data_IF_696835611909
#
_entry.id   IF_696835611909
#
_cell.length_a   1.000
_cell.length_b   1.000
_cell.length_c   1.000
_cell.angle_alpha   90.00
_cell.angle_beta   90.00
_cell.angle_gamma   90.00
#
_symmetry.space_group_name_H-M   'P 1'
#
loop_
_entity.id
_entity.type
_entity.pdbx_description
1 polymer ?
#
# COMPACT_ATOMS: atom_id res chain seq x y z
N UNK A 1 38.47 2.78 -7.40
CA UNK A 1 36.93 3.08 -6.83
C UNK A 1 35.75 3.10 -7.38
N UNK A 2 35.22 2.06 -7.50
CA UNK A 2 34.16 2.26 -8.02
C UNK A 2 32.64 3.15 -6.92
N UNK A 3 32.04 4.14 -7.27
CA UNK A 3 30.84 4.48 -6.75
C UNK A 3 29.83 3.80 -7.03
N UNK A 4 29.37 2.80 -6.39
CA UNK A 4 27.70 2.27 -6.64
C UNK A 4 27.20 3.08 -6.22
N UNK A 5 26.41 2.89 -6.98
CA UNK A 5 25.14 4.32 -7.12
C UNK A 5 24.16 3.95 -6.26
N UNK A 6 23.88 4.76 -5.54
CA UNK A 6 22.85 4.48 -3.92
C UNK A 6 21.67 4.92 -5.14
N UNK A 7 21.27 3.55 -5.19
CA UNK A 7 19.76 3.24 -5.80
C UNK A 7 18.64 3.78 -4.64
N UNK A 8 18.29 4.63 -4.22
CA UNK A 8 17.08 5.09 -3.10
C UNK A 8 16.11 4.66 -3.93
N UNK A 9 16.20 3.64 -3.62
CA UNK A 9 15.12 2.04 -3.44
C UNK A 9 14.22 2.72 -2.51
N UNK A 10 13.11 3.89 -2.49
CA UNK A 10 12.53 4.30 -1.26
C UNK A 10 11.76 2.50 -0.98
N UNK A 11 12.04 2.30 0.77
CA UNK A 11 11.45 1.05 1.38
C UNK A 11 10.38 0.62 0.83
N UNK A 12 10.38 -0.89 0.33
CA UNK A 12 9.40 -1.45 -0.17
C UNK A 12 8.04 -1.46 0.80
N UNK A 13 6.87 -1.19 0.66
CA UNK A 13 6.17 -0.63 2.06
C UNK A 13 5.74 -1.61 2.20
N UNK A 14 5.75 -2.23 3.80
CA UNK A 14 5.58 -3.32 4.56
C UNK A 14 4.13 -3.95 4.05
N UNK A 15 3.77 -4.30 3.43
CA UNK A 15 2.46 -4.28 3.01
C UNK A 15 2.34 -5.89 3.95
N UNK A 16 2.92 -6.47 4.37
CA UNK A 16 2.76 -7.92 5.34
C UNK A 16 2.10 -7.36 6.77
N UNK A 17 3.05 -5.91 7.08
CA UNK A 17 2.65 -5.61 8.52
C UNK A 17 1.50 -4.89 8.88
N UNK A 18 0.95 -3.46 7.57
CA UNK A 18 0.00 -2.86 7.80
C UNK A 18 -0.87 -3.45 7.39
N UNK A 19 -0.92 -4.14 6.33
CA UNK A 19 -2.46 -4.56 5.73
C UNK A 19 -3.07 -6.56 6.93
N UNK A 20 -1.75 -6.93 7.13
CA UNK A 20 -2.17 -8.19 8.04
C UNK A 20 -2.33 -8.39 9.56
N UNK A 21 -0.43 -8.01 9.75
CA UNK A 21 -0.10 -8.47 11.47
C UNK A 21 -0.98 -7.34 12.08
N UNK A 22 -0.56 -6.17 11.60
CA UNK A 22 -1.50 -4.62 12.33
C UNK A 22 -3.04 -5.06 12.77
N UNK A 23 -3.79 -4.83 11.61
CA UNK A 23 -5.30 -5.39 11.88
C UNK A 23 -5.68 -6.67 12.77
N UNK A 24 -4.87 -7.79 12.59
CA UNK A 24 -5.06 -9.54 13.20
C UNK A 24 -4.82 -8.61 14.65
N UNK A 25 -3.46 -8.12 15.24
CA UNK A 25 -3.31 -7.23 16.36
C UNK A 25 -4.04 -6.78 17.17
N UNK A 26 -4.80 -5.82 16.20
CA UNK A 26 -5.89 -4.94 16.55
C UNK A 26 -7.13 -5.38 17.13
N UNK A 27 -7.47 -6.29 16.02
CA UNK A 27 -8.85 -7.53 16.24
C UNK A 27 -8.49 -8.17 17.38
N UNK A 28 -7.39 -8.66 18.19
CA UNK A 28 -7.04 -9.19 19.53
C UNK A 28 -7.11 -7.95 20.88
N UNK A 29 -7.59 -7.10 20.37
CA UNK A 29 -7.32 -5.77 21.56
C UNK A 29 -8.87 -5.21 21.43
N UNK A 30 -9.51 -5.97 20.92
CA UNK A 30 -11.15 -5.40 20.69
C UNK A 30 -12.20 -6.79 21.44
N UNK A 31 -11.29 -8.26 21.22
CA UNK A 31 -12.12 -8.98 21.89
C UNK A 31 -12.30 -9.45 23.38
N UNK A 32 -13.24 -8.24 23.84
CA UNK A 32 -13.90 -8.11 25.16
C UNK A 32 -13.68 -8.38 26.58
N UNK A 33 -12.28 -8.62 26.50
CA UNK A 33 -11.81 -9.11 27.93
C UNK A 33 -10.29 -9.05 27.66
N UNK A 34 -10.25 -7.91 27.77
CA UNK A 34 -8.67 -7.01 27.54
C UNK A 34 -7.91 -6.76 28.87
N UNK A 35 -7.53 -7.85 29.35
CA UNK A 35 -6.48 -6.99 30.39
C UNK A 35 -5.47 -5.97 30.02
N UNK A 36 -5.20 -5.07 30.72
CA UNK A 36 -4.49 -3.81 30.16
C UNK A 36 -3.09 -4.48 30.09
N UNK A 37 -2.33 -5.19 30.86
CA UNK A 37 -1.65 -6.26 30.39
C UNK A 37 -1.14 -6.35 28.64
N UNK A 38 -2.50 -7.44 28.30
CA UNK A 38 -2.67 -7.81 27.03
C UNK A 38 -2.18 -6.69 26.02
N UNK A 39 -2.68 -5.35 25.81
CA UNK A 39 -2.52 -3.86 25.47
C UNK A 39 -1.30 -3.91 25.32
N UNK A 40 -0.67 -3.76 26.53
CA UNK A 40 0.90 -3.66 26.83
C UNK A 40 1.87 -4.44 25.77
N UNK A 41 1.67 -5.57 26.17
CA UNK A 41 2.24 -6.45 25.09
C UNK A 41 2.04 -6.17 23.80
N UNK A 42 0.68 -6.75 23.24
CA UNK A 42 0.17 -6.13 21.58
C UNK A 42 0.83 -4.72 21.01
N UNK A 43 0.93 -3.90 21.89
CA UNK A 43 1.47 -2.86 21.38
C UNK A 43 3.32 -2.82 21.38
N UNK A 44 4.09 -3.37 22.55
CA UNK A 44 5.29 -3.94 22.55
C UNK A 44 5.69 -4.76 21.06
N UNK A 45 4.53 -6.09 20.97
CA UNK A 45 4.94 -6.39 19.69
C UNK A 45 4.69 -5.62 18.40
N UNK A 46 3.96 -4.74 18.51
CA UNK A 46 3.63 -3.76 17.09
C UNK A 46 4.88 -2.72 16.52
N UNK A 47 5.73 -2.69 18.13
CA UNK A 47 7.39 -2.15 18.39
C UNK A 47 8.11 -2.99 17.57
N UNK A 48 7.95 -3.96 18.26
CA UNK A 48 8.97 -4.77 17.73
C UNK A 48 9.05 -5.26 15.73
N UNK A 49 7.98 -5.83 15.92
CA UNK A 49 7.98 -5.58 14.47
C UNK A 49 8.53 -4.37 13.41
N UNK A 50 7.87 -3.62 14.01
CA UNK A 50 8.75 -1.84 13.24
C UNK A 50 10.34 -1.96 13.29
N UNK A 51 10.91 -1.97 14.44
CA UNK A 51 12.08 -2.03 14.45
C UNK A 51 12.64 -3.34 13.75
N UNK A 52 11.87 -4.45 13.50
CA UNK A 52 12.69 -6.00 13.08
C UNK A 52 12.47 -5.35 10.93
N UNK A 53 11.65 -4.55 10.91
CA UNK A 53 10.99 -4.04 9.37
C UNK A 53 12.21 -2.95 8.87
N UNK A 54 12.78 -1.93 10.28
CA UNK A 54 13.52 -0.98 9.85
C UNK A 54 15.17 -1.62 10.07
N UNK A 55 15.28 -2.97 10.34
CA UNK A 55 16.85 -3.41 10.20
C UNK A 55 16.78 -4.01 9.09
N UNK A 56 15.82 -4.98 8.95
CA UNK A 56 15.54 -5.97 7.71
C UNK A 56 14.31 -5.87 6.61
N UNK A 57 14.11 -5.19 5.98
CA UNK A 57 13.13 -4.41 4.98
C UNK A 57 12.98 -6.27 4.62
N UNK A 58 10.99 -6.88 5.08
CA UNK A 58 10.79 -8.04 4.25
C UNK A 58 10.68 -8.83 5.15
N UNK A 59 11.46 -8.92 6.47
CA UNK A 59 11.17 -9.74 7.39
C UNK A 59 9.60 -9.91 8.30
N UNK A 60 8.94 -8.73 8.04
CA UNK A 60 7.55 -9.16 8.21
C UNK A 60 7.13 -10.00 7.32
N UNK A 61 7.41 -10.34 6.26
CA UNK A 61 6.06 -10.85 4.63
C UNK A 61 7.22 -12.55 4.68
N UNK A 62 8.50 -12.64 5.79
CA UNK A 62 9.03 -14.19 5.56
C UNK A 62 8.52 -14.79 6.72
N UNK A 63 8.04 -14.08 8.07
CA UNK A 63 7.53 -14.32 9.53
C UNK A 63 6.10 -14.53 9.10
N UNK A 64 5.16 -14.12 8.38
CA UNK A 64 3.96 -14.45 7.97
C UNK A 64 4.02 -15.51 7.20
N UNK A 65 5.09 -15.97 6.20
CA UNK A 65 4.99 -16.68 5.09
C UNK A 65 4.94 -18.77 6.09
N UNK A 66 6.47 -17.93 6.76
CA UNK A 66 6.76 -19.04 8.10
C UNK A 66 5.18 -19.73 8.55
N UNK A 67 4.77 -19.04 9.41
CA UNK A 67 3.59 -18.93 9.95
C UNK A 67 2.26 -19.69 8.97
N UNK A 68 2.45 -19.16 7.76
CA UNK A 68 1.14 -19.71 6.99
C UNK A 68 2.01 -21.44 6.55
N UNK A 69 3.19 -21.57 6.29
CA UNK A 69 3.71 -22.80 5.92
C UNK A 69 3.79 -23.88 7.31
N UNK A 70 4.24 -23.13 8.42
CA UNK A 70 4.09 -24.11 9.13
C UNK A 70 2.27 -24.91 9.86
N UNK A 71 1.54 -24.01 9.31
CA UNK A 71 -0.25 -24.53 9.75
C UNK A 71 -0.44 -25.09 7.94
N UNK A 72 0.56 -25.35 6.67
CA UNK A 72 0.71 -26.10 6.07
C UNK A 72 -0.24 -25.49 4.64
N UNK A 73 -0.63 -23.87 4.88
CA UNK A 73 -1.13 -23.42 4.04
C UNK A 73 0.31 -22.87 2.72
N UNK A 74 0.34 -23.31 1.62
CA UNK A 74 0.92 -23.05 0.39
C UNK A 74 0.39 -22.07 -0.58
N UNK A 75 -0.12 -21.07 -0.06
CA UNK A 75 -0.71 -19.71 -0.86
C UNK A 75 0.32 -18.75 -1.21
N UNK A 76 0.21 -18.20 -2.25
CA UNK A 76 0.85 -17.07 -2.71
C UNK A 76 0.80 -15.60 -2.00
N UNK A 77 1.52 -15.39 -1.30
CA UNK A 77 1.76 -14.49 -0.36
C UNK A 77 1.79 -13.20 -0.85
N UNK A 78 2.24 -12.82 -2.34
CA UNK A 78 1.98 -11.65 -3.05
C UNK A 78 0.26 -11.28 -3.48
N UNK A 79 0.14 -12.70 -3.88
CA UNK A 79 -1.80 -12.32 -4.16
C UNK A 79 -2.04 -12.01 -2.83
N UNK A 80 -2.07 -12.89 -1.64
CA UNK A 80 -2.90 -12.48 -0.57
C UNK A 80 -2.75 -10.66 -0.19
N UNK A 81 -1.36 -10.44 -0.46
CA UNK A 81 -0.99 -8.99 0.42
C UNK A 81 -2.07 -7.91 -0.82
N UNK A 82 -2.09 -8.53 -2.28
CA UNK A 82 -2.65 -7.13 -3.10
C UNK A 82 -4.27 -7.51 -2.67
N UNK A 83 -4.80 -8.66 -2.19
CA UNK A 83 -6.28 -8.88 -1.88
C UNK A 83 -6.54 -8.23 -0.63
N UNK A 84 -5.57 -7.97 0.20
CA UNK A 84 -5.20 -7.33 1.70
C UNK A 84 -5.34 -5.73 1.40
N UNK A 85 -4.69 -5.58 0.23
CA UNK A 85 -4.10 -4.03 0.07
C UNK A 85 -5.24 -2.98 0.07
N UNK A 86 -6.44 -3.31 0.21
CA UNK A 86 -7.31 -2.78 0.34
C UNK A 86 -8.09 -2.56 1.82
N UNK A 87 -7.35 -3.38 2.96
CA UNK A 87 -8.38 -3.27 4.27
C UNK A 87 -7.38 -2.69 5.24
N UNK A 88 -6.45 -1.91 4.43
CA UNK A 88 -5.33 -0.64 4.97
C UNK A 88 -5.94 0.32 5.09
N UNK A 89 -7.36 0.99 5.00
CA UNK A 89 -8.21 2.45 4.84
C UNK A 89 -7.82 3.20 6.31
N UNK A 90 -8.07 2.08 7.27
CA UNK A 90 -7.85 2.93 8.63
C UNK A 90 -6.71 3.89 9.05
N UNK A 91 -5.55 3.48 8.84
CA UNK A 91 -4.45 4.10 9.10
C UNK A 91 -3.96 5.17 7.95
N UNK A 92 -4.41 4.95 7.47
CA UNK A 92 -4.31 5.72 5.91
C UNK A 92 -5.34 6.91 5.46
N UNK A 93 -6.37 7.35 6.51
CA UNK A 93 -7.26 8.24 6.47
C UNK A 93 -6.77 9.44 6.92
N UNK A 94 -7.22 10.34 5.95
CA UNK A 94 -6.95 11.60 5.91
C UNK A 94 -7.23 12.63 7.44
N UNK A 95 -7.15 12.64 8.23
CA UNK A 95 -8.07 13.16 9.36
C UNK A 95 -8.79 14.88 9.31
N UNK A 96 -8.46 15.17 8.09
CA UNK A 96 -8.60 16.45 7.32
C UNK A 96 -10.12 16.89 6.41
N UNK A 97 -11.01 17.48 7.63
CA UNK A 97 -11.85 17.53 6.57
C UNK A 97 -12.27 17.87 5.69
N UNK A 98 -11.22 19.21 4.96
CA UNK A 98 -11.99 19.70 3.80
C UNK A 98 -11.45 18.86 2.45
N UNK A 99 -12.58 19.39 1.63
CA UNK A 99 -13.28 18.29 0.42
C UNK A 99 -12.28 18.11 -0.54
N UNK A 100 -11.23 18.51 -0.87
CA UNK A 100 -10.34 17.88 -1.35
C UNK A 100 -9.15 16.78 -0.97
N UNK A 101 -9.36 17.05 0.43
CA UNK A 101 -8.18 15.69 1.00
C UNK A 101 -9.56 14.84 0.98
N UNK A 102 -10.80 14.49 1.21
CA UNK A 102 -11.49 13.66 1.77
C UNK A 102 -11.95 12.89 0.21
N UNK A 103 -11.88 14.12 -1.14
CA UNK A 103 -11.88 13.67 -2.80
C UNK A 103 -10.28 12.40 -2.76
N UNK A 104 -9.56 13.63 -2.52
CA UNK A 104 -8.02 12.54 -3.06
C UNK A 104 -8.25 10.72 -1.93
N UNK A 105 -8.88 11.15 -0.46
CA UNK A 105 -8.85 9.59 0.29
C UNK A 105 -9.72 8.88 -0.57
N UNK A 106 -10.72 9.17 -0.85
CA UNK A 106 -11.91 8.43 -1.86
C UNK A 106 -11.30 7.81 -2.91
N UNK A 107 -9.96 8.71 -4.34
CA UNK A 107 -9.77 8.05 -5.03
C UNK A 107 -8.21 7.28 -4.74
N UNK A 108 -8.27 7.99 -3.75
CA UNK A 108 -7.20 6.69 -3.18
C UNK A 108 -7.45 5.25 -3.04
N UNK A 109 -8.51 5.05 -2.34
CA UNK A 109 -9.21 3.70 -1.67
C UNK A 109 -9.30 3.43 -2.98
N UNK A 110 -10.21 3.91 -4.06
CA UNK A 110 -11.25 3.14 -5.17
C UNK A 110 -10.06 2.65 -5.58
N UNK A 111 -8.70 3.54 -6.31
CA UNK A 111 -7.58 2.68 -7.34
C UNK A 111 -7.10 1.56 -6.13
N UNK A 112 -6.78 1.36 -4.96
CA UNK A 112 -6.57 0.26 -3.93
C UNK A 112 -7.59 -0.72 -4.24
N UNK A 113 -8.99 -0.22 -3.86
CA UNK A 113 -9.87 -1.74 -4.51
C UNK A 113 -10.10 -2.07 -5.97
N UNK A 114 -9.68 -1.14 -7.20
CA UNK A 114 -9.36 -1.73 -8.25
C UNK A 114 -8.27 -2.93 -8.02
N UNK A 115 -6.98 -2.50 -7.54
CA UNK A 115 -5.84 -3.13 -7.55
C UNK A 115 -5.97 -4.52 -7.12
N UNK A 116 -6.51 -4.40 -5.66
CA UNK A 116 -6.97 -5.62 -5.19
C UNK A 116 -7.82 -6.63 -6.06
N UNK A 117 -8.74 -6.24 -6.92
CA UNK A 117 -9.25 -7.35 -8.12
C UNK A 117 -8.20 -8.52 -8.92
N UNK A 118 -7.47 -7.77 -8.92
CA UNK A 118 -6.74 -8.40 -10.15
C UNK A 118 -5.96 -9.73 -10.40
N UNK A 119 -6.23 -10.44 -8.35
CA UNK A 119 -6.17 -11.98 -8.59
C UNK A 119 -7.19 -12.46 -9.09
N UNK A 120 -8.31 -11.74 -9.08
CA UNK A 120 -9.67 -12.62 -9.40
C UNK A 120 -9.87 -11.98 -11.12
N UNK A 121 -9.68 -11.10 -11.82
CA UNK A 121 -9.79 -10.96 -12.92
C UNK A 121 -8.95 -11.48 -14.01
N UNK A 122 -7.46 -11.58 -13.43
CA UNK A 122 -6.45 -11.91 -14.16
C UNK A 122 -6.58 -13.60 -15.01
N UNK A 123 -7.58 -13.86 -14.44
CA UNK A 123 -7.90 -15.69 -15.42
C UNK A 123 -8.76 -15.31 -16.51
N UNK A 124 -9.80 -14.30 -16.57
CA UNK A 124 -10.91 -13.72 -17.58
C UNK A 124 -9.98 -12.67 -18.38
N UNK A 125 -9.60 -12.81 -19.69
CA UNK A 125 -9.10 -11.91 -20.29
C UNK A 125 -9.81 -10.83 -20.77
N UNK A 126 -11.10 -11.01 -20.68
CA UNK A 126 -11.96 -9.73 -21.13
C UNK A 126 -12.66 -9.40 -19.73
N UNK A 127 -12.68 -9.66 -18.43
CA UNK A 127 -12.87 -8.78 -17.47
C UNK A 127 -11.36 -8.16 -16.82
N UNK A 128 -10.17 -8.71 -17.21
CA UNK A 128 -8.86 -8.30 -16.87
C UNK A 128 -8.37 -7.22 -17.60
N UNK A 129 -9.11 -6.97 -19.17
CA UNK A 129 -9.00 -5.74 -19.86
C UNK A 129 -9.34 -4.68 -19.35
N UNK A 130 -10.85 -5.10 -18.62
CA UNK A 130 -11.58 -4.02 -18.03
C UNK A 130 -10.94 -3.39 -17.18
N UNK A 131 -10.00 -4.34 -16.38
CA UNK A 131 -9.96 -3.80 -15.14
C UNK A 131 -8.51 -3.04 -15.45
N UNK A 132 -7.60 -3.73 -16.04
CA UNK A 132 -6.76 -2.36 -16.51
C UNK A 132 -7.35 -0.86 -17.20
N UNK A 133 -8.62 -0.74 -18.00
CA UNK A 133 -8.87 0.24 -18.52
C UNK A 133 -9.19 1.11 -16.83
N UNK A 134 -10.06 0.53 -15.89
CA UNK A 134 -10.64 0.95 -14.91
C UNK A 134 -9.63 1.80 -13.88
N UNK A 135 -8.16 0.97 -13.58
CA UNK A 135 -6.95 1.19 -13.35
C UNK A 135 -6.43 2.81 -13.49
N UNK A 136 -6.27 2.17 -14.85
CA UNK A 136 -5.66 3.34 -16.07
C UNK A 136 -6.69 4.79 -15.62
N UNK A 137 -7.95 4.76 -15.58
CA UNK A 137 -8.92 5.86 -15.37
C UNK A 137 -8.81 6.32 -13.82
N UNK A 138 -8.37 5.33 -12.52
CA UNK A 138 -7.99 5.56 -11.52
C UNK A 138 -7.05 6.38 -10.93
N UNK A 139 -5.95 6.03 -11.80
CA UNK A 139 -4.76 6.97 -11.71
C UNK A 139 -5.07 7.87 -12.32
N UNK A 140 -5.86 8.21 -13.55
CA UNK A 140 -5.72 9.82 -13.89
C UNK A 140 -6.72 10.30 -12.89
N UNK A 141 -7.15 10.51 -12.33
CA UNK A 141 -8.42 10.71 -11.60
C UNK A 141 -7.55 11.01 -9.82
N UNK A 142 -7.30 10.13 -9.62
CA UNK A 142 -6.06 10.41 -8.42
C UNK A 142 -5.04 10.95 -8.87
N UNK A 143 -4.49 11.17 -9.76
CA UNK A 143 -3.27 12.53 -9.77
C UNK A 143 -3.88 13.82 -10.38
N UNK A 144 -5.01 13.47 -10.69
CA UNK A 144 -5.85 15.37 -11.18
C UNK A 144 -5.87 15.38 -9.73
N UNK A 145 -6.50 14.79 -8.83
CA UNK A 145 -7.07 15.01 -7.21
C UNK A 145 -5.63 15.70 -6.36
N UNK A 146 -4.38 14.73 -6.31
CA UNK A 146 -3.43 15.16 -6.02
C UNK A 146 -2.91 16.81 -6.57
N UNK A 147 -2.85 17.00 -7.74
CA UNK A 147 -2.67 18.26 -8.30
C UNK A 147 -3.19 19.41 -7.92
N UNK A 148 -4.96 19.34 -7.69
CA UNK A 148 -5.63 20.04 -6.94
C UNK A 148 -5.44 20.13 -5.74
N UNK A 149 -5.62 19.39 -4.81
CA UNK A 149 -4.36 19.89 -3.16
C UNK A 149 -3.63 20.58 -3.08
N UNK A 150 -2.53 20.33 -4.62
CA UNK A 150 -1.38 21.08 -4.53
C UNK A 150 -1.67 22.24 -4.99
N UNK A 151 -2.81 22.73 -6.18
CA UNK A 151 -3.04 24.19 -6.11
C UNK A 151 -3.64 24.83 -5.48
N UNK A 152 -4.68 24.50 -4.69
CA UNK A 152 -5.74 24.58 -3.87
C UNK A 152 -4.43 25.24 -2.65
N UNK A 153 -3.62 24.69 -2.32
CA UNK A 153 -2.72 24.85 -0.86
C UNK A 153 -1.77 25.63 -1.23
N UNK A 154 -1.58 25.87 -2.47
CA UNK A 154 -0.15 26.40 -2.78
C UNK A 154 0.53 27.64 -2.07
N UNK A 155 -0.32 28.79 -1.64
CA UNK A 155 0.33 29.85 -0.72
C UNK A 155 -0.12 30.02 0.58
N UNK A 156 -0.39 28.73 1.19
CA UNK A 156 -1.03 28.46 3.07
C UNK A 156 0.34 28.40 3.30
N UNK A 157 1.23 29.14 4.26
CA UNK A 157 2.25 28.71 5.56
C UNK A 157 3.02 27.52 5.13
N UNK A 158 3.31 26.89 6.28
CA UNK A 158 3.97 25.40 6.29
C UNK A 158 3.91 24.95 4.72
N UNK A 159 3.52 24.69 4.22
CA UNK A 159 2.96 23.81 3.18
C UNK A 159 3.81 24.04 1.82
N UNK A 160 5.01 24.82 1.81
CA UNK A 160 6.43 24.59 1.50
C UNK A 160 7.14 23.10 1.57
N UNK A 161 7.24 22.76 2.32
CA UNK A 161 7.66 21.51 2.75
C UNK A 161 6.96 20.37 2.95
N UNK A 162 6.55 20.16 2.81
CA UNK A 162 4.67 19.31 2.69
C UNK A 162 4.65 18.96 1.05
N UNK A 163 4.80 20.29 0.53
CA UNK A 163 4.78 20.37 -1.16
C UNK A 163 5.85 19.90 -2.38
N UNK A 164 6.92 19.33 -1.32
CA UNK A 164 8.28 18.95 -2.13
C UNK A 164 8.29 17.62 -1.48
N UNK A 165 7.40 17.06 -0.97
CA UNK A 165 7.36 15.37 -0.04
C UNK A 165 6.26 15.33 -0.89
N UNK A 166 5.11 15.83 -1.45
CA UNK A 166 3.89 15.34 -1.97
C UNK A 166 4.27 15.77 -3.50
N UNK A 167 5.03 16.49 -4.15
CA UNK A 167 5.62 16.29 -5.27
C UNK A 167 7.13 15.06 -6.03
N UNK A 168 7.32 14.70 -4.72
CA UNK A 168 8.37 13.58 -4.91
C UNK A 168 7.20 12.71 -5.09
N UNK A 169 6.59 12.22 -4.04
CA UNK A 169 5.95 11.03 -4.03
C UNK A 169 5.22 11.16 -5.29
N UNK A 170 4.78 12.10 -5.97
CA UNK A 170 3.88 12.38 -7.42
C UNK A 170 4.81 11.73 -8.02
N UNK A 171 6.29 11.86 -8.35
CA UNK A 171 7.02 11.75 -9.16
C UNK A 171 7.20 9.97 -8.96
N UNK A 172 7.39 9.54 -7.67
CA UNK A 172 7.53 8.32 -7.62
C UNK A 172 6.13 7.34 -7.97
N UNK A 173 5.44 7.69 -8.04
CA UNK A 173 3.91 7.13 -8.26
C UNK A 173 3.76 7.04 -9.27
N UNK A 174 4.70 8.46 -10.60
CA UNK A 174 3.72 7.94 -11.35
C UNK A 174 5.04 6.95 -12.29
N UNK A 175 6.86 6.92 -11.49
CA UNK A 175 7.24 6.09 -12.38
C UNK A 175 6.89 4.57 -12.14
N UNK A 176 6.29 4.59 -10.60
CA UNK A 176 5.67 3.13 -10.36
C UNK A 176 4.22 2.30 -11.25
N UNK A 177 3.62 3.34 -11.34
CA UNK A 177 2.45 3.20 -12.45
C UNK A 177 3.13 3.21 -14.07
N UNK A 178 4.19 3.30 -14.50
CA UNK A 178 5.08 3.20 -15.73
C UNK A 178 5.64 1.67 -15.55
N UNK A 179 6.10 1.46 -14.67
CA UNK A 179 6.84 0.09 -14.23
C UNK A 179 5.41 -0.93 -14.44
N UNK A 180 4.37 -0.84 -13.70
CA UNK A 180 3.27 -1.41 -13.69
C UNK A 180 2.52 -1.79 -15.08
N UNK A 181 2.33 -0.88 -15.87
CA UNK A 181 2.37 -0.62 -17.32
C UNK A 181 2.98 -1.83 -17.80
N UNK A 182 4.22 -1.86 -17.97
CA UNK A 182 5.49 -2.11 -18.45
C UNK A 182 5.48 -3.58 -18.10
N UNK A 183 5.11 -4.32 -16.91
CA UNK A 183 4.86 -5.23 -16.57
C UNK A 183 4.04 -6.14 -17.05
N UNK A 184 2.62 -5.23 -17.01
CA UNK A 184 1.61 -5.70 -18.19
C UNK A 184 1.86 -6.28 -19.50
N UNK A 185 2.59 -5.37 -20.12
CA UNK A 185 2.93 -5.55 -21.39
C UNK A 185 3.40 -6.71 -21.36
N UNK A 186 4.04 -6.99 -20.88
CA UNK A 186 5.40 -8.11 -20.37
C UNK A 186 4.57 -9.78 -20.18
N UNK A 187 3.51 -9.06 -19.05
CA UNK A 187 2.73 -10.38 -19.33
C UNK A 187 1.72 -10.79 -20.16
N UNK A 188 1.41 -9.95 -20.57
CA UNK A 188 0.44 -10.53 -22.45
C UNK A 188 1.38 -10.99 -23.45
N UNK A 189 2.82 -10.87 -23.59
CA UNK A 189 3.97 -11.35 -24.52
C UNK A 189 4.24 -12.52 -23.97
N UNK A 190 4.13 -12.90 -22.79
CA UNK A 190 5.05 -14.30 -22.15
C UNK A 190 3.93 -15.39 -21.66
N UNK A 191 2.71 -14.24 -21.39
CA UNK A 191 1.56 -15.46 -20.98
C UNK A 191 1.56 -15.92 -19.35
N UNK A 192 3.01 -15.33 -19.01
CA UNK A 192 3.47 -15.39 -17.98
C UNK A 192 2.90 -14.30 -16.73
#
# INVERSE_FOLDING_TARGET
>A
MAQTSTDNTSPVPNLAFQSIIRPALAGLSNDGKSHKELRSSLNELIQAFKVAEECIPGITQEVLAGILRADGYSMNINEILLRCSNTVTDNFQIERAEPEFVKLEKKANELKTILGKIPDDIKDRTKFLQTIKDIASAIKELLDSVNQVLKTYQDQGRIKEYRKTLEQNKREFVKYSKSFSDTLKQYFKDQK
#
